data_IF_540457772528
#
_entry.id   IF_540457772528
#
_cell.length_a   1.000
_cell.length_b   1.000
_cell.length_c   1.000
_cell.angle_alpha   90.00
_cell.angle_beta   90.00
_cell.angle_gamma   90.00
#
_symmetry.space_group_name_H-M   'P 1'
#
loop_
_entity.id
_entity.type
_entity.pdbx_description
1 polymer ?
#
# COMPACT_ATOMS: atom_id res chain seq x y z
N UNK A 1 -10.39 -14.32 -8.69
CA UNK A 1 -9.60 -13.46 -8.83
C UNK A 1 -9.49 -12.69 -10.17
N UNK A 2 -9.65 -11.49 -10.53
CA UNK A 2 -9.64 -10.87 -11.69
C UNK A 2 -8.06 -10.22 -12.04
N UNK A 3 -7.40 -11.14 -13.05
CA UNK A 3 -6.25 -10.61 -13.52
C UNK A 3 -6.48 -9.83 -14.17
N UNK A 4 -7.24 -9.43 -15.00
CA UNK A 4 -7.84 -8.30 -16.16
C UNK A 4 -7.45 -6.64 -14.96
N UNK A 5 -8.67 -6.38 -13.52
CA UNK A 5 -8.50 -5.39 -12.98
C UNK A 5 -6.84 -5.30 -12.48
N UNK A 6 -6.37 -6.26 -12.10
CA UNK A 6 -5.16 -6.45 -11.55
C UNK A 6 -3.88 -5.72 -12.61
N UNK A 7 -4.17 -5.80 -13.72
CA UNK A 7 -3.39 -4.91 -14.93
C UNK A 7 -3.83 -3.77 -15.15
N UNK A 8 -5.11 -3.49 -15.10
CA UNK A 8 -5.30 -1.91 -14.94
C UNK A 8 -4.69 -0.77 -13.65
N UNK A 9 -4.84 -1.63 -12.63
CA UNK A 9 -4.42 -1.52 -11.46
C UNK A 9 -2.83 -1.65 -11.76
N UNK A 10 -1.84 -2.26 -12.17
CA UNK A 10 -0.82 -2.26 -12.17
C UNK A 10 0.00 -0.72 -13.00
N UNK A 11 -0.78 -0.74 -13.94
CA UNK A 11 -0.85 0.65 -15.15
C UNK A 11 -0.94 1.69 -14.45
N UNK A 12 -1.91 1.92 -13.85
CA UNK A 12 -2.60 2.66 -12.52
C UNK A 12 -1.40 3.66 -11.81
N UNK A 13 -0.97 2.73 -11.34
CA UNK A 13 0.03 2.75 -10.19
C UNK A 13 1.28 3.54 -11.00
N UNK A 14 1.66 2.61 -12.12
CA UNK A 14 3.22 3.00 -12.77
C UNK A 14 2.36 4.76 -13.63
N UNK A 15 1.15 4.64 -13.88
CA UNK A 15 1.04 6.18 -14.46
C UNK A 15 1.08 7.71 -12.85
N UNK A 16 0.45 7.00 -12.02
CA UNK A 16 0.28 7.62 -10.84
C UNK A 16 1.79 7.73 -10.15
N UNK A 17 2.56 7.07 -10.35
CA UNK A 17 3.95 7.30 -9.93
C UNK A 17 5.16 8.33 -10.75
N UNK A 18 4.67 8.10 -12.05
CA UNK A 18 5.40 8.72 -13.43
C UNK A 18 4.54 10.46 -13.36
N UNK A 19 3.35 10.53 -13.21
CA UNK A 19 2.54 11.68 -12.64
C UNK A 19 3.08 12.38 -11.62
N UNK A 20 4.09 11.98 -10.97
CA UNK A 20 4.44 12.52 -8.98
C UNK A 20 3.01 12.79 -8.24
N UNK A 21 1.93 11.95 -8.51
CA UNK A 21 1.05 11.80 -7.38
C UNK A 21 1.19 11.20 -5.89
N UNK A 22 1.47 12.15 -5.05
CA UNK A 22 1.75 11.66 -3.77
C UNK A 22 0.51 10.88 -2.84
N UNK A 23 -0.64 10.88 -3.53
CA UNK A 23 -1.55 9.82 -3.25
C UNK A 23 -2.17 9.32 -4.53
N UNK A 24 -2.83 7.98 -4.53
CA UNK A 24 -3.68 7.29 -5.44
C UNK A 24 -4.91 6.59 -5.15
N UNK A 25 -6.08 6.03 -5.48
CA UNK A 25 -7.13 5.53 -5.65
C UNK A 25 -7.46 4.36 -6.70
N UNK A 26 -7.55 2.96 -6.08
CA UNK A 26 -7.41 2.06 -6.18
C UNK A 26 -9.19 0.92 -6.20
N UNK A 27 -9.85 0.40 -6.83
CA UNK A 27 -11.07 0.01 -6.29
C UNK A 27 -10.87 -1.28 -5.06
N UNK A 28 -11.60 -1.39 -4.14
CA UNK A 28 -11.27 -1.92 -2.86
C UNK A 28 -11.59 -3.69 -3.00
N UNK A 29 -10.58 -4.28 -3.45
CA UNK A 29 -11.28 -5.86 -3.21
C UNK A 29 -10.07 -6.71 -2.40
N UNK A 30 -10.37 -7.54 -1.83
CA UNK A 30 -9.71 -9.00 -1.14
C UNK A 30 -7.92 -8.67 -1.89
N UNK A 31 -8.17 -9.11 -3.18
CA UNK A 31 -6.50 -8.96 -3.85
C UNK A 31 -5.86 -7.91 -3.49
N UNK A 32 -6.31 -6.55 -4.85
CA UNK A 32 -5.77 -5.63 -4.63
C UNK A 32 -5.19 -4.96 -2.64
N UNK A 33 -6.03 -5.21 -1.73
CA UNK A 33 -5.91 -4.98 -0.59
C UNK A 33 -4.46 -5.99 0.00
N UNK A 34 -4.86 -7.09 -0.14
CA UNK A 34 -3.51 -7.93 0.49
C UNK A 34 -1.96 -7.79 -0.62
N UNK A 35 -2.52 -7.11 -1.81
CA UNK A 35 -1.10 -7.03 -2.87
C UNK A 35 -0.55 -6.04 -1.79
N UNK A 36 -1.32 -4.65 -1.52
CA UNK A 36 -1.12 -3.21 -1.30
C UNK A 36 0.31 -3.53 0.05
N UNK A 37 -1.04 -4.48 0.86
CA UNK A 37 0.16 -4.83 2.27
C UNK A 37 1.15 -5.21 2.00
N UNK A 38 1.33 -6.20 1.10
CA UNK A 38 2.54 -7.03 0.74
C UNK A 38 3.48 -5.87 0.40
N UNK A 39 3.21 -4.84 -0.65
CA UNK A 39 4.26 -3.53 -1.55
C UNK A 39 3.99 -2.66 0.28
N UNK A 40 3.78 -2.44 0.67
CA UNK A 40 4.02 -1.55 1.82
C UNK A 40 4.89 -2.88 2.53
N UNK A 41 4.67 -3.64 2.90
CA UNK A 41 5.69 -4.37 3.19
C UNK A 41 6.87 -4.57 3.20
N UNK A 42 7.20 -4.29 1.95
CA UNK A 42 8.40 -4.57 1.31
C UNK A 42 9.09 -3.01 0.70
N UNK A 43 8.22 -1.92 1.28
CA UNK A 43 8.57 -1.06 1.39
C UNK A 43 8.31 0.40 0.16
N UNK A 44 7.49 -0.55 -1.05
CA UNK A 44 7.28 0.24 -2.03
C UNK A 44 6.05 1.42 -2.17
N UNK A 45 5.39 1.21 -0.94
CA UNK A 45 4.26 2.05 -0.85
C UNK A 45 4.39 2.53 0.55
N UNK A 46 4.25 3.85 1.11
CA UNK A 46 4.10 4.64 2.40
C UNK A 46 2.85 4.23 3.18
N UNK A 47 1.56 4.17 2.84
CA UNK A 47 0.48 4.08 3.96
C UNK A 47 -0.46 3.63 2.54
N UNK A 48 -1.48 2.57 3.03
CA UNK A 48 -2.33 1.96 2.96
C UNK A 48 -3.77 1.76 3.61
N UNK A 49 -4.94 2.70 3.18
CA UNK A 49 -6.39 3.15 3.84
C UNK A 49 -7.12 2.90 3.20
N UNK A 50 -8.03 2.34 3.53
CA UNK A 50 -9.49 2.03 2.67
C UNK A 50 -10.41 3.51 3.27
N UNK A 51 -10.77 3.75 2.26
CA UNK A 51 -12.27 4.78 2.88
C UNK A 51 -13.24 5.10 1.15
N UNK A 52 -13.77 6.09 1.08
CA UNK A 52 -14.89 6.83 0.38
C UNK A 52 -14.00 7.14 -1.46
N UNK A 53 -14.68 7.67 -1.63
CA UNK A 53 -14.38 8.26 -3.36
C UNK A 53 -13.38 9.26 -2.97
N UNK A 54 -13.44 9.98 -1.71
CA UNK A 54 -12.86 11.50 -1.30
C UNK A 54 -11.63 11.01 -0.69
N UNK A 55 -10.61 11.38 -1.14
CA UNK A 55 -9.10 10.93 -0.20
C UNK A 55 -9.33 11.42 1.03
N UNK A 56 -8.87 10.51 2.08
CA UNK A 56 -8.67 10.66 3.18
C UNK A 56 -8.06 12.26 3.77
N UNK A 57 -8.16 12.95 4.62
CA UNK A 57 -7.50 14.09 5.46
C UNK A 57 -5.63 13.18 4.97
N UNK A 58 -4.69 13.76 4.74
CA UNK A 58 -3.04 13.24 4.35
C UNK A 58 -3.13 14.89 5.75
N UNK A 59 -2.16 14.28 6.51
CA UNK A 59 -1.36 14.95 7.04
C UNK A 59 -0.58 17.04 6.76
N UNK A 60 -1.19 16.82 5.04
CA UNK A 60 -0.96 18.41 3.93
C UNK A 60 -2.58 18.68 4.10
N UNK A 61 -3.64 18.51 4.20
CA UNK A 61 -5.07 18.39 4.02
C UNK A 61 -5.22 18.22 5.51
N UNK A 62 -4.82 17.86 6.24
CA UNK A 62 -5.26 17.60 8.06
C UNK A 62 -5.23 19.48 8.00
N UNK A 63 -6.52 20.49 7.87
CA UNK A 63 -6.26 21.74 8.84
C UNK A 63 -4.95 21.33 9.96
N UNK A 64 -4.99 22.43 10.65
CA UNK A 64 -4.60 22.21 12.34
C UNK A 64 -5.87 22.15 12.52
N UNK A 65 -5.84 21.07 13.87
CA UNK A 65 -7.30 20.78 14.03
C UNK A 65 -7.40 22.14 15.04
N UNK A 66 -8.45 22.98 14.31
CA UNK A 66 -9.23 24.13 14.98
C UNK A 66 -9.48 23.56 16.72
N UNK A 67 -9.94 22.12 16.77
CA UNK A 67 -10.35 21.75 18.03
C UNK A 67 -9.52 20.67 18.67
N UNK A 68 -8.62 20.59 18.38
CA UNK A 68 -7.40 19.81 18.95
C UNK A 68 -6.88 21.03 20.26
N UNK A 69 -7.25 21.24 21.19
CA UNK A 69 -6.66 21.37 22.45
C UNK A 69 -6.06 23.07 22.19
N UNK A 70 -6.43 23.46 21.50
CA UNK A 70 -5.92 25.10 21.51
C UNK A 70 -7.22 25.71 22.65
N UNK A 71 -6.95 26.20 23.79
CA UNK A 71 -8.16 26.98 24.54
C UNK A 71 -8.36 27.87 23.84
N UNK A 72 -9.71 28.11 23.69
CA UNK A 72 -10.40 29.16 22.87
C UNK A 72 -10.06 30.83 23.20
N UNK A 73 -10.02 31.50 22.62
CA UNK A 73 -9.33 32.77 23.28
C UNK A 73 -9.97 33.59 24.31
N UNK A 74 -11.67 33.03 24.59
CA UNK A 74 -12.36 33.52 26.06
C UNK A 74 -11.79 32.72 26.63
N UNK A 75 -11.60 31.28 26.32
CA UNK A 75 -11.30 30.08 27.85
C UNK A 75 -10.06 30.66 28.32
N UNK A 76 -8.68 31.03 27.71
CA UNK A 76 -7.87 31.79 27.95
C UNK A 76 -7.64 33.03 28.57
N UNK A 77 -8.73 33.45 28.70
CA UNK A 77 -8.67 34.60 29.11
C UNK A 77 -9.34 35.00 30.52
N UNK A 78 -10.06 33.95 30.87
CA UNK A 78 -10.79 33.19 31.87
C UNK A 78 -9.71 32.58 32.67
N UNK A 79 -8.67 31.24 32.30
CA UNK A 79 -8.05 30.96 32.59
C UNK A 79 -6.55 30.29 32.26
N UNK A 80 -5.98 31.60 32.17
CA UNK A 80 -4.61 31.60 31.35
C UNK A 80 -3.70 30.48 31.33
N UNK A 81 -4.03 29.29 32.88
CA UNK A 81 -3.27 28.35 33.12
C UNK A 81 -3.43 27.40 31.97
N UNK A 82 -4.72 27.52 31.56
CA UNK A 82 -4.80 25.86 30.14
C UNK A 82 -3.75 26.44 29.07
N UNK A 83 -3.21 27.42 28.93
CA UNK A 83 -2.05 27.60 27.87
C UNK A 83 -0.25 26.73 28.05
N UNK A 84 -0.62 26.34 29.73
CA UNK A 84 0.43 25.75 29.77
C UNK A 84 0.06 23.52 29.78
N UNK A 85 0.75 22.96 29.85
CA UNK A 85 0.77 21.58 29.56
C UNK A 85 0.43 21.12 30.74
N UNK A 86 -0.63 20.73 31.64
CA UNK A 86 -0.71 20.29 33.09
C UNK A 86 -0.42 18.64 32.95
N UNK A 87 0.03 18.15 33.78
CA UNK A 87 0.33 16.53 34.17
C UNK A 87 -0.71 15.91 33.66
N UNK A 88 -2.13 16.57 33.98
CA UNK A 88 -3.38 15.76 33.70
C UNK A 88 -3.50 15.93 32.43
N UNK A 89 -3.20 16.91 31.39
CA UNK A 89 -3.16 16.91 29.76
C UNK A 89 -2.14 15.93 29.40
N UNK A 90 -0.76 15.47 30.00
CA UNK A 90 0.40 15.02 29.66
C UNK A 90 -0.37 13.75 29.18
N UNK A 91 -1.42 13.17 29.72
CA UNK A 91 -2.20 11.73 29.71
C UNK A 91 -3.05 11.66 28.67
N UNK A 92 -3.10 12.33 28.09
CA UNK A 92 -4.08 12.82 26.02
C UNK A 92 -3.20 11.96 25.40
N UNK A 93 -3.39 10.37 25.24
CA UNK A 93 -3.02 9.18 24.25
C UNK A 93 -3.25 9.78 23.31
N UNK A 94 -1.93 9.65 22.10
CA UNK A 94 -1.79 9.75 21.22
C UNK A 94 -3.17 9.74 20.46
N UNK A 95 -3.77 11.13 20.26
CA UNK A 95 -5.42 11.26 19.32
C UNK A 95 -4.98 10.08 18.09
N UNK A 96 -6.02 8.88 18.24
CA UNK A 96 -6.11 8.08 17.57
C UNK A 96 -6.64 9.08 16.11
N UNK A 97 -6.17 9.23 14.73
CA UNK A 97 -6.77 9.99 13.84
C UNK A 97 -8.01 9.47 13.90
N UNK A 98 -9.05 10.59 13.50
CA UNK A 98 -10.54 9.80 13.27
C UNK A 98 -10.52 8.71 12.16
N UNK A 99 -11.75 7.54 12.39
CA UNK A 99 -11.53 6.46 11.46
C UNK A 99 -12.29 7.15 10.37
N UNK A 100 -11.14 6.65 9.46
CA UNK A 100 -11.68 7.61 8.15
C UNK A 100 -13.41 6.96 7.47
N UNK A 101 -14.09 7.67 7.44
CA UNK A 101 -15.27 7.04 6.99
C UNK A 101 -15.16 6.11 6.04
N UNK A 102 -15.29 5.23 6.01
CA UNK A 102 -15.56 4.02 4.71
C UNK A 102 -17.21 3.81 4.58
N UNK A 103 -17.37 3.93 3.31
CA UNK A 103 -19.06 3.32 2.75
C UNK A 103 -19.33 2.53 3.03
N UNK A 104 -20.84 2.36 3.92
CA UNK A 104 -21.57 0.82 3.42
C UNK A 104 -21.44 0.23 2.13
N UNK A 105 -21.70 1.06 1.00
CA UNK A 105 -22.09 0.62 -0.25
C UNK A 105 -20.61 0.63 -0.76
N UNK A 106 -20.61 -0.73 -1.62
CA UNK A 106 -18.98 -1.62 -1.71
C UNK A 106 -18.49 -0.72 -3.04
N UNK A 107 -19.91 -0.28 -3.83
CA UNK A 107 -19.17 0.17 -5.43
C UNK A 107 -18.57 1.53 -5.05
N UNK A 108 -18.79 2.44 -3.81
CA UNK A 108 -18.18 3.77 -3.40
C UNK A 108 -17.11 3.27 -2.55
N UNK A 109 -16.30 2.23 -1.98
CA UNK A 109 -15.44 1.76 -1.35
C UNK A 109 -13.98 1.93 -2.55
N UNK A 110 -13.15 2.66 -1.76
CA UNK A 110 -11.76 2.54 -2.34
C UNK A 110 -11.33 2.43 -1.85
N UNK A 111 -9.46 2.00 -2.26
CA UNK A 111 -8.65 2.01 -1.37
C UNK A 111 -7.56 3.01 -1.45
N UNK A 112 -6.96 3.83 -0.61
CA UNK A 112 -6.44 4.92 -0.74
C UNK A 112 -4.65 4.56 -0.54
N UNK A 113 -3.61 4.67 -1.52
CA UNK A 113 -2.77 4.14 -1.38
C UNK A 113 -1.45 5.56 -1.51
N UNK A 114 -0.87 5.85 -0.35
CA UNK A 114 0.64 6.81 -0.49
C UNK A 114 1.91 6.58 -1.05
N UNK A 115 1.71 7.17 -2.32
CA UNK A 115 3.34 7.08 -2.96
C UNK A 115 4.34 7.74 -2.33
N UNK A 116 5.37 6.62 -2.81
CA UNK A 116 6.65 6.98 -2.19
C UNK A 116 7.49 7.48 -3.29
N UNK A 117 8.63 8.76 -3.11
CA UNK A 117 9.26 9.36 -3.83
C UNK A 117 10.45 9.26 -3.17
N UNK A 118 12.09 9.39 -3.36
CA UNK A 118 13.03 9.18 -2.80
C UNK A 118 14.23 9.98 -4.02
N UNK A 119 14.91 10.50 -3.79
CA UNK A 119 16.08 11.19 -4.56
C UNK A 119 15.41 11.93 -6.17
N UNK A 120 14.29 12.80 -5.61
CA UNK A 120 13.35 12.89 -6.89
C UNK A 120 12.91 12.10 -7.67
N UNK A 121 13.36 10.68 -7.58
CA UNK A 121 12.60 9.23 -8.57
C UNK A 121 11.48 8.81 -7.45
N UNK A 122 10.56 8.29 -8.64
CA UNK A 122 9.58 7.51 -7.65
C UNK A 122 10.46 5.92 -7.19
N UNK A 123 10.12 5.76 -5.80
CA UNK A 123 10.43 4.21 -5.03
C UNK A 123 9.37 2.71 -6.24
N UNK A 124 8.38 3.15 -6.38
CA UNK A 124 7.53 2.32 -7.29
C UNK A 124 7.83 2.62 -8.98
N UNK A 125 8.58 2.27 -9.68
CA UNK A 125 9.24 2.60 -10.88
C UNK A 125 8.43 2.06 -12.00
N UNK A 126 8.33 0.70 -11.79
CA UNK A 126 7.69 -0.46 -12.87
C UNK A 126 6.65 -1.69 -12.12
N UNK A 127 5.28 -1.77 -12.54
CA UNK A 127 4.62 -2.50 -11.70
C UNK A 127 4.11 -3.75 -13.33
N UNK A 128 4.63 -4.76 -13.46
CA UNK A 128 4.77 -5.77 -14.52
C UNK A 128 3.94 -6.83 -14.51
N UNK A 129 2.49 -7.15 -14.80
CA UNK A 129 2.11 -8.18 -14.51
C UNK A 129 2.80 -9.70 -15.56
N UNK A 130 3.30 -10.57 -14.73
CA UNK A 130 4.24 -11.78 -15.14
C UNK A 130 2.60 -13.24 -15.66
N UNK A 131 1.77 -13.36 -14.23
CA UNK A 131 0.25 -13.95 -14.85
C UNK A 131 -0.56 -13.44 -15.48
N UNK A 132 -0.54 -13.38 -17.15
CA UNK A 132 -2.11 -12.76 -17.39
C UNK A 132 -3.32 -13.39 -17.82
N UNK A 133 -4.48 -12.64 -17.82
CA UNK A 133 -5.90 -13.23 -17.90
C UNK A 133 -5.37 -14.64 -19.09
N UNK A 134 -5.06 -14.01 -20.47
CA UNK A 134 -4.76 -14.99 -21.32
C UNK A 134 -4.11 -16.20 -20.92
N UNK A 135 -3.25 -15.92 -20.06
CA UNK A 135 -1.88 -17.07 -20.00
C UNK A 135 -1.84 -16.75 -18.54
N UNK A 136 -2.24 -17.65 -17.50
CA UNK A 136 -2.17 -18.15 -15.95
C UNK A 136 -0.77 -18.90 -16.18
N UNK A 137 0.43 -18.49 -15.49
CA UNK A 137 1.34 -19.37 -14.79
C UNK A 137 1.26 -20.12 -13.53
N UNK A 138 1.80 -20.86 -13.62
CA UNK A 138 1.69 -21.72 -11.89
C UNK A 138 3.11 -22.32 -11.44
N UNK A 139 3.99 -21.99 -10.25
CA UNK A 139 5.34 -22.67 -10.62
C UNK A 139 5.10 -23.04 -8.97
N UNK A 140 6.20 -24.52 -9.11
CA UNK A 140 6.38 -24.90 -7.98
C UNK A 140 7.21 -24.58 -7.26
N UNK A 141 7.44 -24.87 -5.74
CA UNK A 141 8.73 -24.16 -4.88
C UNK A 141 9.61 -24.32 -5.34
N UNK A 142 10.35 -25.80 -5.94
CA UNK A 142 11.93 -25.57 -6.40
C UNK A 142 11.80 -25.07 -7.59
N UNK A 143 10.78 -24.41 -8.49
CA UNK A 143 11.15 -23.48 -9.70
C UNK A 143 11.07 -21.86 -8.91
N UNK A 144 10.14 -21.85 -7.89
CA UNK A 144 10.74 -20.27 -7.40
C UNK A 144 11.81 -20.09 -6.82
N UNK A 145 12.25 -21.30 -6.27
CA UNK A 145 13.97 -21.04 -5.57
C UNK A 145 15.16 -21.12 -7.04
N UNK A 146 14.48 -21.73 -8.44
CA UNK A 146 15.36 -21.32 -9.58
C UNK A 146 15.13 -19.38 -9.60
N UNK A 147 14.42 -19.16 -9.76
CA UNK A 147 13.78 -17.47 -9.50
C UNK A 147 14.43 -16.38 -8.72
N UNK A 148 14.18 -17.00 -7.78
CA UNK A 148 14.89 -16.05 -6.41
C UNK A 148 16.85 -16.19 -6.85
N UNK A 149 17.35 -17.08 -7.08
CA UNK A 149 18.64 -17.40 -7.71
C UNK A 149 19.14 -16.49 -8.81
N UNK A 150 17.79 -16.27 -9.45
CA UNK A 150 18.48 -15.33 -10.32
C UNK A 150 17.94 -16.16 -12.41
N UNK A 151 17.82 -17.44 -11.74
CA UNK A 151 17.94 -18.22 -13.11
C UNK A 151 16.18 -18.53 -12.94
N UNK A 152 16.64 -18.66 -14.64
CA UNK A 152 14.91 -18.56 -15.43
C UNK A 152 14.65 -19.82 -15.45
N UNK A 153 13.19 -19.76 -15.61
CA UNK A 153 12.21 -21.03 -15.27
C UNK A 153 11.43 -21.03 -16.04
N UNK A 154 11.32 -21.85 -17.17
CA UNK A 154 10.01 -21.83 -18.00
C UNK A 154 9.41 -20.62 -18.82
N UNK A 155 8.78 -19.82 -18.38
CA UNK A 155 8.76 -18.68 -18.66
C UNK A 155 8.59 -17.82 -18.22
N UNK A 156 9.01 -17.59 -16.89
CA UNK A 156 9.39 -16.52 -15.75
C UNK A 156 10.70 -16.23 -15.75
N UNK A 157 11.04 -15.04 -16.23
CA UNK A 157 12.93 -14.92 -15.85
C UNK A 157 12.99 -14.57 -14.44
N UNK A 158 14.43 -14.72 -13.96
CA UNK A 158 15.03 -14.79 -12.67
C UNK A 158 14.73 -13.18 -12.65
N UNK A 159 14.85 -13.31 -11.20
CA UNK A 159 15.18 -11.98 -10.22
C UNK A 159 16.33 -11.38 -10.23
N UNK A 160 17.14 -10.59 -11.41
CA UNK A 160 18.49 -10.02 -12.17
C UNK A 160 18.62 -8.92 -11.38
N UNK A 161 17.45 -7.89 -11.08
CA UNK A 161 17.73 -6.65 -10.48
C UNK A 161 17.82 -6.85 -8.49
N UNK A 162 18.71 -5.98 -7.83
CA UNK A 162 18.82 -6.16 -7.12
C UNK A 162 17.37 -4.95 -6.31
N UNK A 163 16.32 -5.15 -5.31
CA UNK A 163 15.26 -4.41 -5.23
C UNK A 163 14.27 -4.82 -6.22
N UNK A 164 14.23 -6.00 -6.68
CA UNK A 164 12.98 -6.27 -7.59
C UNK A 164 11.91 -7.37 -6.75
N UNK A 165 11.12 -7.63 -6.61
CA UNK A 165 10.53 -7.99 -6.05
C UNK A 165 9.13 -8.83 -6.55
N UNK A 166 8.70 -10.20 -6.19
CA UNK A 166 7.63 -10.37 -7.37
C UNK A 166 6.94 -11.20 -6.13
N UNK A 167 5.31 -10.02 -7.10
CA UNK A 167 4.80 -11.25 -5.59
C UNK A 167 3.83 -12.35 -6.33
N UNK A 168 3.68 -13.60 -5.65
CA UNK A 168 3.03 -15.02 -5.88
C UNK A 168 1.77 -15.02 -5.02
N UNK A 169 0.74 -15.43 -5.97
CA UNK A 169 -0.61 -16.01 -4.96
C UNK A 169 -0.20 -17.31 -4.60
N UNK A 170 -0.42 -17.87 -3.43
CA UNK A 170 -0.28 -18.54 -2.49
C UNK A 170 -1.57 -19.38 -2.05
N UNK A 171 -1.68 -20.41 -1.52
CA UNK A 171 -3.09 -20.92 -0.46
C UNK A 171 -3.02 -20.34 0.33
N UNK A 172 -1.95 -19.89 1.28
CA UNK A 172 -1.85 -19.00 2.54
C UNK A 172 -2.03 -17.88 2.53
N UNK A 173 -1.93 -16.74 0.97
CA UNK A 173 -2.03 -15.74 0.73
C UNK A 173 -1.41 -15.25 -0.45
N UNK A 174 -1.04 -13.90 -0.68
CA UNK A 174 -0.60 -13.33 -1.48
C UNK A 174 0.75 -12.83 -0.64
N UNK A 175 2.25 -13.01 -0.87
CA UNK A 175 3.31 -12.97 -0.41
C UNK A 175 4.39 -12.57 -1.42
N UNK A 176 5.37 -12.42 -1.19
CA UNK A 176 7.05 -12.03 -1.93
C UNK A 176 7.74 -13.41 -2.32
N UNK A 177 7.92 -13.38 -3.45
CA UNK A 177 8.80 -14.79 -3.93
C UNK A 177 9.59 -15.56 -2.65
N UNK A 178 10.41 -14.55 -2.25
CA UNK A 178 11.47 -15.36 -1.07
C UNK A 178 10.50 -15.71 -0.04
N UNK A 179 9.41 -14.84 0.58
CA UNK A 179 8.86 -15.65 1.70
C UNK A 179 7.89 -17.11 1.28
N UNK A 180 7.46 -16.86 -0.22
CA UNK A 180 7.16 -17.80 -0.64
C UNK A 180 7.94 -19.55 -0.49
N UNK A 181 9.01 -19.32 -1.06
CA UNK A 181 10.06 -20.02 -0.68
C UNK A 181 10.45 -20.29 0.56
N UNK A 182 10.59 -19.48 1.23
CA UNK A 182 10.89 -19.47 2.76
C UNK A 182 9.92 -20.92 3.43
N UNK A 183 8.71 -20.58 3.00
CA UNK A 183 7.27 -21.32 3.45
C UNK A 183 7.28 -22.26 3.22
N UNK A 184 7.81 -23.00 1.58
CA UNK A 184 7.74 -23.66 0.58
C UNK A 184 6.66 -24.17 0.10
N UNK A 185 6.16 -22.75 -0.63
CA UNK A 185 4.85 -22.95 -0.98
C UNK A 185 5.24 -22.64 -2.67
N UNK A 186 4.66 -23.23 -3.23
CA UNK A 186 4.34 -22.73 -4.63
C UNK A 186 2.77 -21.93 -4.97
N UNK A 187 2.90 -21.14 -5.98
CA UNK A 187 2.14 -20.39 -6.23
C UNK A 187 1.90 -19.72 -7.55
N UNK A 188 0.86 -18.67 -7.99
CA UNK A 188 0.74 -18.08 -9.03
C UNK A 188 1.22 -17.10 -9.06
N UNK A 189 2.63 -16.66 -10.01
CA UNK A 189 3.12 -15.13 -10.17
C UNK A 189 2.12 -14.07 -10.81
N UNK A 190 2.23 -13.63 -9.43
CA UNK A 190 1.11 -12.33 -10.14
C UNK A 190 1.68 -10.87 -11.11
N UNK A 191 2.68 -10.33 -10.02
CA UNK A 191 3.68 -9.19 -10.57
C UNK A 191 4.42 -8.88 -10.43
N UNK A 192 5.23 -8.12 -11.23
CA UNK A 192 6.90 -8.00 -10.79
C UNK A 192 7.40 -6.47 -10.56
N UNK A 193 7.86 -6.01 -9.53
CA UNK A 193 7.56 -4.71 -9.22
C UNK A 193 9.33 -4.26 -9.15
N UNK A 194 9.41 -3.30 -9.46
CA UNK A 194 11.03 -2.33 -9.45
C UNK A 194 10.87 -0.72 -9.55
#
# INVERSE_FOLDING_TARGET
MSLVHLANVCSHLQNASRGRLGLTSIPLTKLHLKLALGLQKQGFISTVTPGGPAPPATFALETPDDDAATPSAEALSAEPWLAYPSPSNEAAEPSTPPPVPIPTNRAAQRLWLGLKYWNNTPVLSSMKLVSKPTKRIYLKHKELELVVLGRDTGNVKGLTKPGECLFITTDKGIMEIREAVEKKLGGSPLCRVF
#
